data_IF_706634135377
#
_entry.id   IF_706634135377
#
_cell.length_a   1.000
_cell.length_b   1.000
_cell.length_c   1.000
_cell.angle_alpha   90.00
_cell.angle_beta   90.00
_cell.angle_gamma   90.00
#
_symmetry.space_group_name_H-M   'P 1'
#
loop_
_entity.id
_entity.type
_entity.pdbx_description
1 polymer ?
#
# COMPACT_ATOMS: atom_id res chain seq x y z
N UNK A 1 18.54 1.67 -15.40
CA UNK A 1 17.78 2.77 -15.45
C UNK A 1 16.33 2.31 -15.76
N UNK A 2 15.40 2.64 -14.37
CA UNK A 2 13.90 1.80 -14.67
C UNK A 2 13.13 2.86 -15.36
N UNK A 3 12.50 2.20 -16.34
CA UNK A 3 11.45 2.99 -17.23
C UNK A 3 10.43 2.91 -15.85
N UNK A 4 9.91 4.14 -15.64
CA UNK A 4 8.62 4.41 -15.10
C UNK A 4 7.71 4.04 -16.29
N UNK A 5 6.51 3.19 -15.64
CA UNK A 5 5.30 2.85 -16.54
C UNK A 5 4.61 4.42 -16.93
N UNK A 6 4.84 5.26 -16.51
CA UNK A 6 4.60 6.51 -16.64
C UNK A 6 5.62 7.24 -18.02
N UNK A 7 6.21 6.18 -18.73
CA UNK A 7 6.89 6.93 -19.37
C UNK A 7 6.46 5.64 -20.77
N UNK A 8 5.95 5.26 -20.58
CA UNK A 8 5.22 4.30 -21.92
C UNK A 8 4.69 5.35 -22.71
N UNK A 9 5.02 4.71 -23.91
CA UNK A 9 4.52 5.47 -25.42
C UNK A 9 3.34 5.56 -25.21
N UNK A 10 2.19 5.01 -24.68
CA UNK A 10 0.69 5.30 -24.14
C UNK A 10 0.67 6.42 -23.66
N UNK A 11 0.95 6.59 -22.37
CA UNK A 11 1.03 8.21 -21.43
C UNK A 11 1.54 9.34 -22.70
N UNK A 12 2.23 8.90 -23.48
CA UNK A 12 3.13 10.16 -23.92
C UNK A 12 2.01 10.47 -25.58
N UNK A 13 1.60 9.43 -25.69
CA UNK A 13 0.83 9.54 -26.74
C UNK A 13 -0.64 10.36 -26.39
N UNK A 14 -0.95 9.93 -25.18
CA UNK A 14 -2.59 10.61 -24.42
C UNK A 14 -1.71 12.11 -24.70
N UNK A 15 -0.80 12.41 -23.70
CA UNK A 15 -0.44 13.96 -23.90
C UNK A 15 -0.39 14.84 -25.00
N UNK A 16 0.06 13.58 -26.12
CA UNK A 16 -0.20 14.20 -27.74
C UNK A 16 -1.56 14.52 -28.29
N UNK A 17 -2.62 13.66 -27.27
CA UNK A 17 -4.03 13.91 -28.06
C UNK A 17 -4.53 14.76 -27.58
N UNK A 18 -4.09 15.08 -26.08
CA UNK A 18 -5.07 16.02 -24.96
C UNK A 18 -4.18 17.45 -25.65
N UNK A 19 -3.31 17.40 -26.25
CA UNK A 19 -2.51 18.49 -26.51
C UNK A 19 -3.09 18.85 -28.21
N UNK A 20 -3.43 18.48 -28.79
CA UNK A 20 -3.92 18.70 -30.03
C UNK A 20 -5.03 18.78 -30.04
N UNK A 21 -6.05 17.66 -29.89
CA UNK A 21 -8.10 17.82 -29.62
C UNK A 21 -8.19 18.88 -28.68
N UNK A 22 -7.45 19.52 -27.97
CA UNK A 22 -7.99 20.11 -26.48
C UNK A 22 -6.81 21.46 -26.25
N UNK A 23 -5.73 21.52 -26.58
CA UNK A 23 -4.34 22.39 -26.47
C UNK A 23 -4.18 22.22 -24.85
N UNK A 24 -4.40 21.11 -24.64
CA UNK A 24 -4.14 20.92 -23.05
C UNK A 24 -2.58 19.89 -22.53
N UNK A 25 -2.85 20.44 -21.96
CA UNK A 25 -1.07 19.40 -21.31
C UNK A 25 -1.85 18.50 -20.22
N UNK A 26 -0.95 17.15 -20.11
CA UNK A 26 -1.51 16.11 -18.74
C UNK A 26 -0.22 15.62 -17.94
N UNK A 27 -0.62 16.34 -16.95
CA UNK A 27 0.44 15.54 -15.83
C UNK A 27 -0.22 14.31 -14.79
N UNK A 28 0.40 13.37 -14.68
CA UNK A 28 0.03 12.22 -14.04
C UNK A 28 0.90 12.21 -12.62
N UNK A 29 0.43 12.26 -11.48
CA UNK A 29 0.96 12.46 -10.08
C UNK A 29 -0.04 11.38 -9.89
N UNK A 30 1.71 10.46 -9.43
CA UNK A 30 1.93 8.75 -8.85
C UNK A 30 1.66 9.10 -7.50
N UNK A 31 1.08 8.82 -6.71
CA UNK A 31 0.45 8.51 -5.27
C UNK A 31 0.19 9.60 -4.25
N UNK A 32 0.20 11.12 -4.92
CA UNK A 32 -0.66 11.82 -4.18
C UNK A 32 -1.06 13.43 -4.91
N UNK A 33 -2.15 13.90 -4.80
CA UNK A 33 -2.72 14.90 -4.01
C UNK A 33 -4.11 15.56 -3.67
N UNK A 34 -4.29 14.80 -2.60
CA UNK A 34 -5.48 13.98 -2.48
C UNK A 34 -6.59 14.76 -1.43
N UNK A 35 -6.05 16.32 -0.97
CA UNK A 35 -6.68 17.11 0.18
C UNK A 35 -7.75 17.46 -0.06
N UNK A 36 -8.64 17.42 -1.66
CA UNK A 36 -9.87 17.66 -1.90
C UNK A 36 -10.73 16.42 -2.49
N UNK A 37 -10.46 15.26 -2.69
CA UNK A 37 -11.29 14.27 -3.43
C UNK A 37 -12.12 13.95 -2.36
N UNK A 38 -13.41 14.90 -2.47
CA UNK A 38 -14.59 13.97 -2.13
C UNK A 38 -14.91 12.10 -2.34
N UNK A 39 -14.88 11.50 -0.74
CA UNK A 39 -15.17 9.98 -1.44
C UNK A 39 -16.48 9.99 -2.11
N UNK A 40 -16.92 9.56 -3.59
CA UNK A 40 -17.32 9.79 -4.62
C UNK A 40 -17.61 10.52 -5.69
N UNK A 41 -16.76 11.47 -5.98
CA UNK A 41 -16.92 12.34 -7.11
C UNK A 41 -16.00 11.43 -8.35
N UNK A 42 -16.33 11.83 -9.65
CA UNK A 42 -15.66 10.71 -10.85
C UNK A 42 -14.88 11.63 -11.38
N UNK A 43 -14.65 13.28 -10.82
CA UNK A 43 -14.05 14.00 -11.42
C UNK A 43 -14.20 15.30 -11.05
N UNK A 44 -13.25 16.28 -10.40
CA UNK A 44 -13.10 17.69 -9.58
C UNK A 44 -12.24 18.69 -10.05
N UNK A 45 -12.75 19.99 -10.21
CA UNK A 45 -11.46 20.98 -10.65
C UNK A 45 -11.53 21.82 -9.59
N UNK A 46 -9.60 22.20 -9.40
CA UNK A 46 -9.15 22.82 -8.65
C UNK A 46 -8.33 24.05 -9.01
N UNK A 47 -9.06 25.13 -8.72
CA UNK A 47 -8.48 26.68 -9.35
C UNK A 47 -8.64 26.38 -11.17
N UNK A 48 -7.95 26.20 -12.05
CA UNK A 48 -8.07 26.14 -13.14
C UNK A 48 -7.96 24.95 -13.66
N UNK A 49 -7.25 23.65 -12.61
CA UNK A 49 -6.87 22.38 -13.15
C UNK A 49 -8.10 21.78 -13.51
N UNK A 50 -7.99 20.60 -14.10
CA UNK A 50 -9.17 19.67 -14.25
C UNK A 50 -8.80 18.02 -13.84
N UNK A 51 -9.13 17.71 -12.58
CA UNK A 51 -8.27 16.60 -11.87
C UNK A 51 -9.50 14.98 -12.19
N UNK A 52 -9.05 14.22 -12.11
CA UNK A 52 -9.54 12.64 -13.05
C UNK A 52 -9.10 11.80 -12.04
N UNK A 53 -9.63 11.07 -10.92
CA UNK A 53 -8.90 10.12 -9.91
C UNK A 53 -8.83 8.92 -10.74
N UNK A 54 -8.16 8.42 -10.72
CA UNK A 54 -7.67 6.62 -11.51
C UNK A 54 -8.08 5.57 -10.11
N UNK A 55 -8.93 5.29 -10.01
CA UNK A 55 -9.26 4.20 -9.20
C UNK A 55 -10.04 2.75 -9.85
N UNK A 56 -9.03 1.54 -9.58
CA UNK A 56 -9.35 0.12 -10.10
C UNK A 56 -9.86 -0.55 -8.56
N UNK A 57 -11.10 -1.25 -8.09
CA UNK A 57 -11.85 -2.30 -7.62
C UNK A 57 -11.29 -1.28 -6.36
N UNK A 58 -12.17 0.14 -6.15
CA UNK A 58 -11.95 1.03 -5.29
C UNK A 58 -10.82 1.33 -4.52
N UNK A 59 -9.86 1.19 -4.45
CA UNK A 59 -8.05 1.42 -4.66
C UNK A 59 -8.01 2.60 -5.46
N UNK A 60 -7.76 4.00 -5.09
CA UNK A 60 -6.67 5.01 -5.39
C UNK A 60 -5.80 4.95 -6.05
N UNK A 61 -5.28 4.53 -7.20
CA UNK A 61 -3.94 4.45 -8.07
C UNK A 61 -2.92 5.92 -8.25
N UNK A 62 -3.77 6.22 -8.12
CA UNK A 62 -3.57 7.93 -8.82
C UNK A 62 -4.36 8.82 -9.60
N UNK A 63 -3.75 10.45 -9.66
CA UNK A 63 -4.78 11.23 -10.11
C UNK A 63 -4.45 11.70 -11.86
N UNK A 64 -4.84 11.70 -12.65
CA UNK A 64 -4.50 12.63 -13.68
C UNK A 64 -4.72 14.25 -13.46
N UNK A 65 -3.57 14.99 -14.07
CA UNK A 65 -4.24 16.57 -13.92
C UNK A 65 -4.13 17.45 -15.06
N UNK A 66 -5.05 18.00 -15.42
CA UNK A 66 -5.29 18.42 -16.99
C UNK A 66 -4.80 20.02 -16.60
N UNK A 67 -3.83 20.74 -16.68
CA UNK A 67 -3.63 21.81 -15.80
C UNK A 67 -4.54 23.22 -17.21
N UNK A 68 -5.33 24.18 -16.94
CA UNK A 68 -5.41 24.94 -17.39
C UNK A 68 -6.65 25.10 -18.13
N UNK A 69 -7.77 23.62 -17.53
CA UNK A 69 -9.00 23.23 -18.32
C UNK A 69 -10.13 23.98 -17.88
N UNK A 70 -10.00 25.43 -17.71
CA UNK A 70 -11.16 26.42 -17.08
C UNK A 70 -12.35 26.78 -18.19
N UNK A 71 -11.63 26.35 -19.49
CA UNK A 71 -12.23 26.75 -21.06
C UNK A 71 -12.77 25.53 -21.62
N UNK A 72 -12.81 24.46 -20.58
CA UNK A 72 -13.71 23.13 -21.73
C UNK A 72 -15.04 23.07 -21.10
N UNK A 73 -15.89 23.05 -21.97
CA UNK A 73 -17.44 22.41 -21.75
C UNK A 73 -17.64 20.96 -20.73
N UNK A 74 -18.92 20.86 -20.08
CA UNK A 74 -19.02 19.61 -19.45
C UNK A 74 -18.63 18.31 -20.74
N UNK A 75 -19.36 18.64 -21.50
CA UNK A 75 -19.00 17.78 -22.72
C UNK A 75 -17.46 17.51 -22.99
N UNK A 76 -16.34 18.24 -23.24
CA UNK A 76 -15.08 18.37 -23.52
C UNK A 76 -14.75 17.66 -22.47
N UNK A 77 -14.80 17.79 -21.04
CA UNK A 77 -14.19 17.11 -19.83
C UNK A 77 -14.41 16.07 -19.66
N UNK A 78 -15.75 15.61 -19.79
CA UNK A 78 -16.22 13.88 -19.83
C UNK A 78 -15.54 13.16 -20.96
N UNK A 79 -15.26 14.18 -22.02
CA UNK A 79 -14.34 13.22 -23.34
C UNK A 79 -13.04 13.01 -22.79
N UNK A 80 -12.51 13.96 -22.33
CA UNK A 80 -11.14 14.04 -21.79
C UNK A 80 -10.84 13.06 -20.53
N UNK A 81 -11.89 13.07 -19.62
CA UNK A 81 -12.16 12.01 -18.61
C UNK A 81 -12.27 10.44 -19.32
N UNK A 82 -13.01 10.43 -20.45
CA UNK A 82 -12.72 9.03 -20.84
C UNK A 82 -11.58 8.66 -21.77
N UNK A 83 -11.26 9.57 -22.27
CA UNK A 83 -9.93 9.51 -22.81
C UNK A 83 -8.97 9.08 -22.08
N UNK A 84 -8.72 9.83 -20.70
CA UNK A 84 -7.59 9.90 -19.62
C UNK A 84 -7.77 8.15 -19.17
N UNK A 85 -9.36 7.95 -18.17
CA UNK A 85 -9.93 6.53 -17.78
C UNK A 85 -9.20 5.47 -18.56
N UNK A 86 -9.56 5.23 -20.00
CA UNK A 86 -9.28 4.61 -20.50
C UNK A 86 -7.65 4.08 -21.12
N UNK A 87 -6.39 4.93 -21.08
CA UNK A 87 -5.55 5.02 -21.15
C UNK A 87 -4.81 4.43 -19.83
N UNK A 88 -5.11 5.31 -18.81
CA UNK A 88 -3.99 5.53 -17.10
C UNK A 88 -5.20 3.97 -16.95
N UNK A 89 -6.76 3.75 -16.77
CA UNK A 89 -6.33 2.73 -15.84
C UNK A 89 -6.12 1.08 -16.16
N UNK A 90 -6.20 1.17 -17.55
CA UNK A 90 -5.04 -0.49 -17.89
C UNK A 90 -3.82 -0.32 -17.26
N UNK A 91 -3.24 0.87 -18.13
CA UNK A 91 -1.58 1.31 -17.44
C UNK A 91 -1.09 0.96 -16.26
N UNK A 92 -1.87 1.71 -15.29
CA UNK A 92 -1.85 1.87 -13.87
C UNK A 92 -2.26 0.00 -13.17
N UNK A 93 -3.13 -0.36 -14.20
CA UNK A 93 -4.00 -2.00 -13.00
C UNK A 93 -2.72 -2.50 -13.46
N UNK A 94 -2.03 -2.79 -14.72
CA UNK A 94 -0.90 -3.53 -15.22
C UNK A 94 -0.01 -3.05 -14.38
N UNK A 95 0.85 -1.78 -14.14
CA UNK A 95 1.96 -1.60 -13.13
C UNK A 95 1.23 -1.98 -11.68
N UNK A 96 0.25 -2.10 -11.00
CA UNK A 96 -0.21 -2.96 -10.07
C UNK A 96 0.13 -4.48 -10.27
N UNK A 97 -0.50 -5.04 -11.12
CA UNK A 97 -0.27 -6.33 -11.21
C UNK A 97 1.41 -6.78 -11.56
N UNK A 98 2.16 -6.29 -12.27
CA UNK A 98 3.26 -5.92 -11.81
C UNK A 98 4.28 -5.86 -10.64
N UNK A 99 3.46 -4.97 -9.43
CA UNK A 99 4.21 -4.75 -8.75
C UNK A 99 4.07 -5.86 -7.88
N UNK A 100 2.41 -6.58 -8.31
CA UNK A 100 2.17 -7.51 -6.98
C UNK A 100 3.24 -9.07 -7.21
N UNK A 101 3.23 -9.13 -8.54
CA UNK A 101 4.02 -9.91 -9.65
C UNK A 101 5.66 -9.95 -8.78
N UNK A 102 6.03 -8.77 -8.98
CA UNK A 102 7.38 -8.48 -8.62
C UNK A 102 7.75 -8.83 -6.76
N UNK A 103 6.64 -8.81 -6.03
CA UNK A 103 6.41 -8.88 -4.82
C UNK A 103 6.88 -10.43 -3.82
N UNK A 104 5.63 -11.22 -5.01
CA UNK A 104 5.57 -12.83 -5.02
C UNK A 104 7.61 -13.35 -6.12
N UNK A 105 7.56 -12.45 -6.62
CA UNK A 105 8.74 -12.82 -7.24
C UNK A 105 10.26 -12.60 -6.33
N UNK A 106 9.87 -11.77 -5.27
CA UNK A 106 11.20 -11.54 -4.45
C UNK A 106 11.02 -13.07 -3.16
N UNK A 107 9.67 -13.37 -2.59
CA UNK A 107 9.53 -13.94 -1.93
C UNK A 107 9.83 -15.43 -2.47
N UNK A 108 9.14 -15.81 -3.72
CA UNK A 108 10.07 -17.31 -4.49
C UNK A 108 11.65 -17.44 -4.48
N UNK A 109 11.93 -16.10 -4.62
CA UNK A 109 13.33 -16.29 -4.34
C UNK A 109 14.14 -16.61 -2.89
N UNK A 110 13.33 -16.13 -2.15
CA UNK A 110 13.78 -16.19 -0.99
C UNK A 110 13.67 -17.55 -0.74
N UNK A 111 13.80 -18.62 -1.52
CA UNK A 111 13.68 -20.09 -0.59
C UNK A 111 12.48 -20.19 0.66
N UNK A 112 11.74 -19.84 0.60
CA UNK A 112 10.21 -20.73 1.23
C UNK A 112 9.90 -22.35 0.50
N UNK A 113 10.32 -23.15 0.80
CA UNK A 113 9.93 -24.88 0.60
C UNK A 113 8.55 -24.81 0.07
N UNK A 114 8.38 -24.49 -1.53
CA UNK A 114 7.34 -24.00 -1.85
C UNK A 114 6.03 -25.20 -1.80
N UNK A 115 6.26 -26.51 -0.56
CA UNK A 115 6.07 -27.73 -0.70
C UNK A 115 4.63 -27.73 -0.10
N UNK A 116 3.94 -26.50 0.48
CA UNK A 116 2.36 -26.02 1.76
C UNK A 116 2.23 -24.37 0.79
N UNK A 117 2.32 -23.95 -0.62
CA UNK A 117 1.77 -22.73 -1.06
C UNK A 117 0.58 -23.43 -1.77
N UNK A 118 -0.34 -23.07 -1.10
CA UNK A 118 -1.68 -23.36 -1.86
C UNK A 118 -2.14 -22.51 -2.91
N UNK A 119 -1.30 -23.03 -4.03
CA UNK A 119 -1.88 -21.29 -4.97
C UNK A 119 -3.48 -21.44 -5.13
N UNK A 120 -4.25 -19.95 -4.38
CA UNK A 120 -5.48 -19.68 -5.01
C UNK A 120 -5.54 -19.18 -6.38
N UNK A 121 -6.38 -20.82 -6.90
CA UNK A 121 -6.37 -20.92 -8.30
C UNK A 121 -6.35 -22.14 -8.88
N UNK A 122 -6.02 -23.18 -7.92
CA UNK A 122 -6.26 -25.22 -7.86
C UNK A 122 -7.48 -25.41 -7.98
N UNK A 123 -8.13 -24.47 -6.73
CA UNK A 123 -9.77 -25.31 -6.55
C UNK A 123 -10.36 -25.11 -7.78
N UNK A 124 -11.52 -26.30 -8.27
CA UNK A 124 -12.63 -26.50 -9.74
C UNK A 124 -13.37 -25.21 -9.10
N UNK A 125 -13.33 -24.02 -10.23
CA UNK A 125 -14.28 -22.88 -10.30
C UNK A 125 -15.62 -23.47 -9.73
N UNK A 126 -16.20 -22.59 -8.79
CA UNK A 126 -17.61 -23.47 -8.52
C UNK A 126 -18.19 -22.68 -9.67
N UNK A 127 -19.43 -23.86 -9.73
CA UNK A 127 -19.98 -23.74 -10.56
C UNK A 127 -21.25 -22.22 -11.36
N UNK A 128 -21.00 -21.98 -12.16
CA UNK A 128 -21.72 -20.87 -12.34
C UNK A 128 -23.78 -20.90 -11.39
N UNK A 129 -23.73 -21.90 -11.05
CA UNK A 129 -25.16 -21.99 -10.59
C UNK A 129 -24.91 -21.89 -8.40
N UNK A 130 -23.77 -22.05 -8.22
CA UNK A 130 -23.06 -21.72 -6.72
C UNK A 130 -22.81 -20.33 -6.24
N UNK A 131 -22.36 -19.45 -7.94
CA UNK A 131 -22.24 -18.19 -7.15
C UNK A 131 -23.34 -17.22 -7.60
N UNK A 132 -24.64 -17.83 -7.80
CA UNK A 132 -26.34 -17.28 -7.83
C UNK A 132 -26.59 -17.25 -6.88
N UNK A 133 -26.66 -18.25 -5.66
CA UNK A 133 -27.84 -18.81 -4.88
C UNK A 133 -27.41 -18.04 -3.65
N UNK A 134 -25.92 -17.22 -3.25
CA UNK A 134 -25.77 -17.07 -1.46
C UNK A 134 -25.30 -15.35 -1.69
N UNK A 135 -25.34 -14.78 -1.49
CA UNK A 135 -24.44 -13.41 -0.78
C UNK A 135 -23.19 -13.53 -1.16
N UNK A 136 -22.93 -12.63 -2.54
CA UNK A 136 -21.73 -12.28 -2.76
C UNK A 136 -21.41 -11.20 -2.32
N UNK A 137 -21.46 -10.34 -1.41
CA UNK A 137 -21.16 -10.06 0.15
C UNK A 137 -20.58 -10.17 1.21
N UNK A 138 -20.56 -11.57 1.17
CA UNK A 138 -20.42 -11.96 2.66
C UNK A 138 -18.83 -13.04 1.82
N UNK A 139 -18.76 -13.36 0.73
CA UNK A 139 -17.17 -14.35 0.74
C UNK A 139 -16.19 -13.86 0.60
N UNK A 140 -16.44 -12.49 -0.26
CA UNK A 140 -15.49 -11.64 -0.64
C UNK A 140 -14.59 -10.90 0.86
N UNK A 141 -15.30 -10.97 1.82
CA UNK A 141 -15.16 -10.54 3.00
C UNK A 141 -14.70 -11.81 4.04
N UNK A 142 -14.57 -12.87 3.11
CA UNK A 142 -13.93 -14.09 4.06
C UNK A 142 -11.87 -13.85 4.70
N UNK A 143 -12.16 -13.89 5.78
CA UNK A 143 -11.23 -13.76 6.54
C UNK A 143 -10.54 -12.28 6.64
N UNK A 144 -11.13 -11.28 6.27
CA UNK A 144 -9.71 -9.80 6.68
C UNK A 144 -9.36 -10.14 8.44
N UNK A 145 -8.46 -11.10 8.38
CA UNK A 145 -7.85 -10.98 9.76
C UNK A 145 -7.34 -9.42 9.87
N UNK A 146 -7.95 -8.66 10.90
CA UNK A 146 -8.50 -7.46 11.64
C UNK A 146 -6.90 -7.66 12.51
N UNK A 147 -6.02 -6.69 12.00
CA UNK A 147 -5.03 -6.19 13.06
C UNK A 147 -5.26 -5.72 14.00
N UNK A 148 -4.36 -6.10 15.42
CA UNK A 148 -4.20 -5.78 16.85
C UNK A 148 -3.99 -4.08 16.45
N UNK A 149 -2.98 -4.36 15.99
CA UNK A 149 -2.02 -2.76 15.80
C UNK A 149 -1.88 -2.16 14.31
N UNK A 150 -1.66 -1.67 13.78
CA UNK A 150 -1.20 -0.89 12.75
C UNK A 150 0.54 -0.30 12.59
N UNK A 151 1.33 -0.81 13.68
CA UNK A 151 2.65 -0.86 13.79
C UNK A 151 2.97 -2.20 14.03
N UNK A 152 3.95 -2.33 13.81
CA UNK A 152 4.80 -3.82 13.98
C UNK A 152 6.12 -3.31 13.86
N UNK A 153 7.06 -3.62 14.90
CA UNK A 153 8.33 -3.90 14.90
C UNK A 153 9.37 -4.95 14.74
N UNK A 154 10.14 -5.16 14.17
CA UNK A 154 10.77 -6.62 13.89
C UNK A 154 12.39 -6.10 14.30
N UNK A 155 12.51 -7.14 15.54
CA UNK A 155 13.81 -6.62 16.42
C UNK A 155 14.80 -7.88 15.49
N UNK A 156 15.51 -7.74 14.85
CA UNK A 156 16.48 -8.79 14.38
C UNK A 156 17.72 -8.60 13.39
N UNK A 157 19.02 -9.38 13.66
CA UNK A 157 20.17 -9.05 13.91
C UNK A 157 20.55 -9.15 12.14
N UNK A 158 20.00 -9.83 11.68
CA UNK A 158 19.65 -9.87 10.02
C UNK A 158 18.67 -9.31 9.40
N UNK A 159 18.73 -8.28 9.02
CA UNK A 159 17.65 -7.40 8.01
C UNK A 159 17.30 -8.45 6.65
N UNK A 160 18.05 -8.84 5.93
CA UNK A 160 17.03 -9.99 4.96
C UNK A 160 16.12 -10.90 5.79
N UNK A 161 16.46 -11.26 7.05
CA UNK A 161 15.38 -12.04 7.54
C UNK A 161 14.28 -10.98 8.27
N UNK A 162 14.74 -9.78 8.74
CA UNK A 162 13.06 -9.28 9.01
C UNK A 162 12.51 -8.64 7.81
N UNK A 163 13.15 -8.10 6.54
CA UNK A 163 12.40 -7.88 5.40
C UNK A 163 11.45 -9.52 4.72
N UNK A 164 12.08 -10.96 5.43
CA UNK A 164 10.94 -11.90 5.19
C UNK A 164 10.09 -11.95 5.75
N UNK A 165 10.22 -11.73 6.91
CA UNK A 165 9.02 -11.59 7.97
C UNK A 165 7.75 -10.84 7.89
N UNK A 166 8.76 -9.47 7.55
CA UNK A 166 7.72 -8.08 7.02
C UNK A 166 6.91 -8.65 5.51
N UNK A 167 7.84 -8.89 4.53
CA UNK A 167 6.50 -10.12 3.40
C UNK A 167 5.82 -10.69 3.78
N UNK A 168 6.32 -12.05 4.92
CA UNK A 168 4.58 -12.76 5.13
C UNK A 168 4.32 -11.91 5.99
N UNK A 169 4.40 -11.16 7.35
CA UNK A 169 2.97 -10.17 7.37
C UNK A 169 2.20 -9.50 6.48
N UNK A 170 3.18 -8.92 5.51
CA UNK A 170 1.98 -8.35 4.34
C UNK A 170 1.42 -9.32 3.80
N UNK A 171 2.01 -10.46 3.07
CA UNK A 171 0.54 -11.40 2.57
C UNK A 171 -0.39 -11.98 3.66
N UNK A 172 0.22 -12.16 5.14
CA UNK A 172 -0.98 -12.75 5.53
C UNK A 172 -2.51 -11.55 6.18
N UNK A 173 -2.00 -9.92 6.02
CA UNK A 173 -3.07 -8.84 6.01
C UNK A 173 -3.54 -9.13 4.74
N UNK A 174 -3.56 -9.39 3.22
CA UNK A 174 -3.65 -9.30 1.93
C UNK A 174 -3.61 -7.89 1.74
N UNK A 175 -2.98 -7.20 2.13
CA UNK A 175 -2.63 -5.68 1.54
C UNK A 175 -2.18 -5.66 0.30
N UNK A 176 -2.56 -4.24 -0.52
CA UNK A 176 -2.13 -4.62 -1.75
C UNK A 176 -1.33 -4.25 -2.48
N UNK A 177 -0.27 -3.58 -1.59
CA UNK A 177 1.01 -3.29 -1.89
C UNK A 177 1.90 -3.19 -1.01
N UNK A 178 3.37 -3.61 -1.11
CA UNK A 178 4.42 -3.41 -0.01
C UNK A 178 5.54 -2.22 -0.71
N UNK A 179 5.83 -1.11 -0.19
CA UNK A 179 6.39 -0.63 -0.37
C UNK A 179 7.57 0.08 0.42
N UNK A 180 8.79 0.13 0.23
CA UNK A 180 9.90 1.14 1.06
C UNK A 180 9.70 2.30 1.42
N UNK A 181 9.78 2.64 2.42
CA UNK A 181 9.97 3.82 3.13
C UNK A 181 10.55 4.86 2.21
N UNK A 182 11.52 4.84 1.90
CA UNK A 182 12.80 5.33 1.41
C UNK A 182 12.61 5.92 -0.08
N UNK A 183 11.48 5.19 -0.63
CA UNK A 183 10.77 5.35 -2.20
C UNK A 183 9.44 6.46 -2.24
N UNK A 184 8.80 6.43 -0.74
CA UNK A 184 7.64 7.39 -0.66
C UNK A 184 8.09 8.51 0.17
N UNK A 185 8.97 8.70 0.60
CA UNK A 185 9.06 9.61 1.74
C UNK A 185 9.36 10.83 1.38
N UNK A 186 9.88 11.35 0.39
CA UNK A 186 9.51 12.72 -0.47
C UNK A 186 8.29 12.95 -0.71
N UNK A 187 7.41 11.92 -0.57
CA UNK A 187 6.13 12.68 -1.38
C UNK A 187 5.20 12.87 0.30
N UNK A 188 5.38 12.17 1.20
CA UNK A 188 5.05 11.96 2.68
C UNK A 188 4.64 13.52 3.56
N UNK A 189 4.05 14.43 3.64
CA UNK A 189 4.33 15.65 4.54
C UNK A 189 3.50 15.48 5.86
N UNK A 190 2.79 14.97 5.83
CA UNK A 190 1.67 14.58 6.83
C UNK A 190 1.14 13.86 7.42
N UNK A 191 0.73 12.83 8.48
CA UNK A 191 0.22 11.62 8.97
C UNK A 191 -1.45 11.30 7.68
N UNK A 192 -1.74 12.39 7.60
CA UNK A 192 -2.98 12.24 6.95
C UNK A 192 -2.64 11.32 5.10
N UNK A 193 -1.56 12.18 4.81
CA UNK A 193 -0.77 11.33 3.55
C UNK A 193 -0.40 9.84 3.64
N UNK A 194 -0.36 9.19 4.65
CA UNK A 194 0.38 7.89 5.03
C UNK A 194 -1.07 7.44 4.86
N UNK A 195 -2.15 8.12 5.56
CA UNK A 195 -3.23 6.93 6.47
C UNK A 195 -4.17 7.31 4.61
N UNK A 196 -4.02 7.93 3.99
CA UNK A 196 -4.77 8.13 2.37
C UNK A 196 -3.98 6.58 1.44
N UNK A 197 -2.90 6.48 2.01
CA UNK A 197 -2.30 5.25 0.71
C UNK A 197 -3.28 4.22 0.55
N UNK A 198 -4.23 3.93 1.81
CA UNK A 198 -4.69 2.83 1.65
C UNK A 198 -4.31 1.52 2.41
N UNK A 199 -4.96 0.39 2.23
CA UNK A 199 -4.57 -1.26 2.39
C UNK A 199 -3.03 -1.12 1.93
N UNK A 200 -1.94 -0.78 2.01
CA UNK A 200 -0.53 -1.05 1.70
C UNK A 200 0.20 -1.54 3.05
N UNK A 201 1.06 -1.83 2.81
CA UNK A 201 1.97 -1.83 4.00
C UNK A 201 3.16 -0.96 3.34
N UNK A 202 3.81 -0.04 4.29
CA UNK A 202 4.98 0.56 4.66
C UNK A 202 5.57 -0.18 5.29
N UNK A 203 6.99 -0.33 4.61
CA UNK A 203 8.11 -0.94 5.37
C UNK A 203 9.55 -0.21 5.39
N UNK A 204 9.98 0.30 7.08
CA UNK A 204 11.25 0.91 7.38
C UNK A 204 12.08 0.45 7.35
N UNK A 205 13.47 -0.45 6.46
CA UNK A 205 13.96 -1.27 7.12
C UNK A 205 14.97 -0.98 8.10
N UNK A 206 15.21 0.39 8.56
CA UNK A 206 16.02 0.22 9.97
C UNK A 206 15.91 1.94 10.09
N UNK A 207 14.84 1.34 11.76
CA UNK A 207 14.80 2.81 12.46
C UNK A 207 15.55 3.90 12.84
N UNK A 208 16.37 3.45 12.95
CA UNK A 208 18.01 4.17 13.47
C UNK A 208 18.38 5.60 12.29
N UNK A 209 17.80 4.84 11.11
CA UNK A 209 17.93 5.53 9.93
C UNK A 209 17.11 6.75 9.85
N UNK A 210 16.00 6.74 10.71
CA UNK A 210 15.07 7.85 10.24
C UNK A 210 15.71 9.28 11.16
N UNK A 211 15.27 10.25 10.22
CA UNK A 211 15.15 11.54 10.85
C UNK A 211 14.33 12.09 11.79
N UNK A 212 14.94 13.07 12.46
CA UNK A 212 14.08 13.97 13.39
C UNK A 212 12.46 13.85 12.76
N UNK A 213 12.21 14.81 11.21
CA UNK A 213 11.11 14.95 11.13
C UNK A 213 10.11 13.38 10.27
N UNK A 214 10.91 12.85 10.35
CA UNK A 214 10.36 11.38 9.64
C UNK A 214 9.36 10.66 10.78
N UNK A 215 10.56 10.93 12.12
CA UNK A 215 10.66 10.42 13.34
C UNK A 215 8.66 10.73 14.09
N UNK A 216 8.91 12.10 13.81
CA UNK A 216 8.03 13.39 13.43
C UNK A 216 6.28 12.85 13.42
N UNK A 217 6.36 12.65 11.85
CA UNK A 217 5.67 12.43 11.03
C UNK A 217 5.11 10.78 11.41
N UNK A 218 6.13 9.83 11.35
CA UNK A 218 5.72 8.62 11.96
C UNK A 218 5.02 8.96 13.37
N UNK A 219 5.10 9.50 14.26
CA UNK A 219 4.67 9.48 15.52
C UNK A 219 2.82 10.33 15.14
N UNK A 220 2.92 11.38 14.75
CA UNK A 220 1.80 12.25 14.13
C UNK A 220 0.75 10.99 13.84
N UNK A 221 1.18 10.23 12.92
CA UNK A 221 0.17 9.36 12.25
C UNK A 221 -0.28 8.31 13.35
N UNK A 222 0.67 7.37 13.51
CA UNK A 222 0.65 6.50 15.27
C UNK A 222 0.14 7.02 16.28
N UNK A 223 -0.19 8.25 16.53
CA UNK A 223 -1.12 9.01 17.87
C UNK A 223 -2.84 8.76 16.73
N UNK A 224 -2.99 8.65 15.95
CA UNK A 224 -4.41 9.07 15.13
C UNK A 224 -5.20 7.72 15.67
N UNK A 225 -6.66 7.60 15.30
CA UNK A 225 -6.99 6.32 15.28
C UNK A 225 -7.52 5.98 13.63
N UNK A 226 -6.66 4.71 14.01
CA UNK A 226 -6.54 4.52 12.81
C UNK A 226 -7.63 3.38 12.32
N UNK A 227 -8.51 3.33 11.12
CA UNK A 227 -9.17 2.46 10.11
C UNK A 227 -8.87 1.37 9.47
N UNK A 228 -9.32 0.38 9.89
CA UNK A 228 -8.89 -1.20 8.63
C UNK A 228 -8.29 -0.73 7.71
N UNK A 229 -8.72 0.08 6.62
CA UNK A 229 -8.36 0.69 5.20
C UNK A 229 -6.85 0.99 5.22
N UNK A 230 -6.35 1.60 6.43
CA UNK A 230 -5.00 3.02 6.20
C UNK A 230 -3.80 1.58 6.22
N UNK A 231 -2.55 2.30 5.91
CA UNK A 231 -1.90 1.67 6.24
C UNK A 231 -0.97 0.72 7.24
N UNK A 232 -0.52 -0.40 6.80
CA UNK A 232 0.57 -0.82 7.85
C UNK A 232 1.93 -0.81 8.07
N UNK A 233 2.01 0.16 9.37
CA UNK A 233 3.62 0.07 9.14
C UNK A 233 4.63 -0.82 9.80
N UNK A 234 5.17 -1.74 9.18
CA UNK A 234 6.44 -2.55 9.71
C UNK A 234 7.52 -1.42 9.62
N UNK A 235 8.31 -1.51 11.18
CA UNK A 235 9.49 -0.96 11.02
C UNK A 235 10.72 -2.27 11.25
N UNK A 236 11.91 -2.18 11.01
CA UNK A 236 12.78 -3.43 11.45
C UNK A 236 14.33 -2.06 12.19
N UNK A 237 14.80 -3.02 12.82
CA UNK A 237 16.30 -2.63 13.35
C UNK A 237 17.03 -3.75 13.86
N UNK A 238 18.15 -3.41 13.71
CA UNK A 238 19.39 -4.40 13.74
C UNK A 238 19.82 -4.40 15.12
N UNK A 239 19.26 -3.14 16.12
CA UNK A 239 19.59 -3.08 17.31
C UNK A 239 18.89 -3.39 18.71
N UNK A 240 18.70 -3.93 19.48
CA UNK A 240 17.61 -3.78 20.73
C UNK A 240 17.22 -2.62 21.21
N UNK A 241 15.65 -3.08 21.10
CA UNK A 241 15.22 -1.88 22.16
C UNK A 241 15.81 -1.08 22.99
N UNK A 242 16.19 -1.59 23.87
CA UNK A 242 17.08 -1.47 24.67
C UNK A 242 18.25 -0.70 24.26
N UNK A 243 18.82 -0.81 23.34
CA UNK A 243 19.89 -0.16 22.31
C UNK A 243 19.66 1.11 21.60
N UNK A 244 18.59 0.97 20.97
CA UNK A 244 17.71 2.33 20.17
C UNK A 244 17.20 3.22 21.50
N UNK A 245 16.87 3.10 22.47
CA UNK A 245 16.58 3.59 23.91
C UNK A 245 18.11 4.77 24.33
N UNK A 246 19.10 4.18 23.75
CA UNK A 246 20.35 4.64 24.26
C UNK A 246 20.73 5.67 22.87
N UNK A 247 19.89 5.37 22.02
CA UNK A 247 20.85 6.29 20.70
C UNK A 247 19.68 8.42 20.77
N UNK A 248 20.68 8.74 21.19
CA UNK A 248 20.15 10.22 21.31
C UNK A 248 19.73 10.53 20.06
N UNK A 249 19.39 10.37 18.90
CA UNK A 249 19.04 10.46 17.59
C UNK A 249 17.79 9.52 17.55
N UNK A 250 17.35 8.60 18.63
CA UNK A 250 15.81 8.21 18.80
C UNK A 250 14.68 9.19 19.67
N UNK A 251 13.53 9.57 19.45
CA UNK A 251 12.87 10.15 20.46
C UNK A 251 12.08 8.62 21.16
N UNK A 252 12.23 9.18 22.43
CA UNK A 252 11.91 8.44 23.62
C UNK A 252 10.34 7.37 23.56
N UNK A 253 9.35 8.31 22.87
CA UNK A 253 8.10 8.11 22.76
C UNK A 253 7.97 7.36 21.53
N UNK A 254 8.97 7.35 20.31
CA UNK A 254 8.92 6.71 19.48
C UNK A 254 9.40 5.17 19.73
N UNK A 255 10.37 4.97 20.56
CA UNK A 255 10.70 3.97 21.19
C UNK A 255 10.08 3.11 22.19
N UNK A 256 8.97 3.51 23.30
CA UNK A 256 7.88 3.57 23.34
C UNK A 256 6.73 2.63 22.93
N UNK A 257 6.58 2.93 21.82
CA UNK A 257 5.42 2.46 20.86
C UNK A 257 5.45 1.63 20.06
N UNK A 258 7.03 1.62 19.53
CA UNK A 258 7.69 0.21 19.14
C UNK A 258 8.06 -0.71 19.58
N UNK A 259 7.96 -0.49 21.33
CA UNK A 259 8.33 -1.56 22.48
C UNK A 259 6.55 -2.73 22.73
N UNK A 260 6.01 -1.45 22.07
CA UNK A 260 4.69 -2.37 22.20
C UNK A 260 4.26 -3.42 21.87
N UNK A 261 4.77 -3.13 20.09
CA UNK A 261 4.22 -4.25 19.52
C UNK A 261 5.62 -4.83 18.75
N UNK A 262 6.33 -5.17 19.65
CA UNK A 262 7.86 -5.79 19.43
C UNK A 262 7.46 -7.03 18.76
N UNK A 263 8.34 -7.78 17.63
CA UNK A 263 8.51 -9.23 17.30
C UNK A 263 10.33 -9.40 17.27
N UNK A 264 10.62 -10.14 17.80
CA UNK A 264 12.27 -10.42 18.38
C UNK A 264 12.14 -11.84 17.26
N UNK A 265 12.54 -11.50 15.74
CA UNK A 265 12.87 -12.53 14.56
C UNK A 265 13.87 -13.38 14.80
N UNK A 266 14.54 -12.88 15.84
CA UNK A 266 15.91 -13.91 16.33
C UNK A 266 15.45 -15.07 16.79
N UNK A 267 14.65 -15.12 18.03
CA UNK A 267 13.81 -16.22 18.71
C UNK A 267 12.87 -16.74 18.30
N UNK A 268 12.36 -16.46 17.14
CA UNK A 268 11.01 -17.04 16.38
C UNK A 268 11.23 -18.11 15.57
N UNK A 269 10.36 -19.07 15.92
CA UNK A 269 10.94 -20.54 14.70
C UNK A 269 11.45 -20.32 13.73
N UNK A 270 12.36 -21.24 13.74
CA UNK A 270 12.86 -21.57 12.02
C UNK A 270 11.79 -22.11 10.93
N UNK A 271 11.18 -22.81 11.29
CA UNK A 271 10.21 -22.90 10.06
C UNK A 271 9.00 -22.12 10.01
N UNK A 272 8.64 -22.13 8.96
CA UNK A 272 7.33 -20.73 8.19
C UNK A 272 6.24 -20.98 8.47
N UNK A 273 5.94 -22.23 8.68
CA UNK A 273 4.41 -22.35 8.92
C UNK A 273 4.33 -22.45 11.03
N UNK A 274 5.07 -22.59 11.77
CA UNK A 274 5.36 -22.17 12.94
C UNK A 274 5.14 -20.55 12.95
N UNK A 275 6.40 -19.98 12.46
CA UNK A 275 5.97 -18.23 11.89
C UNK A 275 4.87 -17.81 11.75
N UNK A 276 4.03 -18.29 11.21
CA UNK A 276 2.89 -17.93 10.27
C UNK A 276 1.70 -17.98 11.76
N UNK A 277 1.87 -19.49 12.82
CA UNK A 277 1.16 -19.45 13.52
C UNK A 277 1.19 -18.39 14.53
N UNK A 278 2.52 -18.12 14.91
CA UNK A 278 2.70 -16.78 15.88
C UNK A 278 2.59 -15.47 16.02
N UNK A 279 2.75 -15.35 14.16
CA UNK A 279 2.43 -13.93 13.72
C UNK A 279 0.97 -13.75 13.77
N UNK A 280 0.12 -15.00 13.69
CA UNK A 280 -1.39 -15.04 13.39
C UNK A 280 -1.49 -14.55 15.26
N UNK A 281 -1.25 -15.13 16.31
CA UNK A 281 -1.42 -14.85 17.46
C UNK A 281 -1.30 -13.55 17.88
N UNK A 282 -0.07 -13.12 17.60
CA UNK A 282 0.57 -11.77 18.09
C UNK A 282 -0.51 -10.68 17.64
N UNK A 283 -0.45 -10.56 16.67
CA UNK A 283 -1.26 -9.60 15.54
C UNK A 283 -2.38 -9.48 14.88
N UNK A 284 -3.33 -10.54 14.93
CA UNK A 284 -4.52 -10.29 14.41
C UNK A 284 -5.51 -10.85 15.59
N UNK A 285 -6.51 -10.27 15.39
CA UNK A 285 -7.68 -10.50 16.06
C UNK A 285 -8.15 -12.12 16.34
N UNK A 286 -8.54 -12.29 17.09
CA UNK A 286 -8.97 -13.85 17.08
C UNK A 286 -10.30 -13.73 16.18
N UNK A 287 -10.30 -14.58 15.19
CA UNK A 287 -12.17 -14.53 14.69
C UNK A 287 -12.55 -15.44 15.51
N UNK A 288 -13.66 -14.45 16.24
CA UNK A 288 -14.70 -15.26 17.23
C UNK A 288 -15.13 -16.54 16.19
N UNK A 289 -15.15 -17.36 16.50
CA UNK A 289 -15.55 -18.99 16.70
C UNK A 289 -15.86 -19.40 17.69
N UNK A 290 -15.91 -18.69 18.57
CA UNK A 290 -16.43 -19.30 20.25
C UNK A 290 -17.97 -18.33 20.66
N UNK A 291 -18.59 -18.83 19.86
CA UNK A 291 -20.33 -17.63 20.08
C UNK A 291 -21.51 -19.10 19.82
#
# INVERSE_FOLDING_TARGET
>A
MQSTTLDSSFVNRLKQLLASRYGKGLQIRQLMDLSEVQPGEDTYTRGRDFHVPIKVNGALLGTAVVPGADDLNDEKRQGVTQLIRMVLEPAMYKWYLDQKEANLAEISKANFEIENLHVFGDDKLPSIDELLTDKSDELAKGLSNQLISHLIHLEGSNQTTNKKVALQLHEMTGRWAFVPFNDIKGQLHSSFDIAKMGEMTIFIENLEDLNAAEQELLMDYLSEEHSSDEPLIITSSKLSIDQLAKLEAMSSNLVDEVSVNCFEVDRAPLTTQNLKEVLELFFMKDSTLDA
#
